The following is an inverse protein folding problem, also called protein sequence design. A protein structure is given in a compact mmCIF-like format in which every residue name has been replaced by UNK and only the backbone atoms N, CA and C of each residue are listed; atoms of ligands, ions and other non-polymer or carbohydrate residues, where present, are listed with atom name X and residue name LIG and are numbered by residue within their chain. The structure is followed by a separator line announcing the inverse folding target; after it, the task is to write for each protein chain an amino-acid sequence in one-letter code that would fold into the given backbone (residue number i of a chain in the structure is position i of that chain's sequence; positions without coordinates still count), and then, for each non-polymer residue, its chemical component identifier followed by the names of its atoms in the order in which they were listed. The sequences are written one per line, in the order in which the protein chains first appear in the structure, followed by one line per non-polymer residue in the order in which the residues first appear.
data_IF_959336708788
#
_entry.id   IF_959336708788
#
_cell.length_a   1.000
_cell.length_b   1.000
_cell.length_c   1.000
_cell.angle_alpha   90.00
_cell.angle_beta   90.00
_cell.angle_gamma   90.00
#
_symmetry.space_group_name_H-M   'P 1'
#
loop_
_entity.id
_entity.type
_entity.pdbx_description
1 polymer ?
#
# COMPACT_ATOMS: atom_id res chain seq x y z
N UNK A 1 23.37 59.59 -2.56
CA UNK A 1 24.71 58.81 -1.47
C UNK A 1 24.07 57.46 -1.40
N UNK A 2 23.97 56.60 -2.34
CA UNK A 2 25.20 55.63 -2.51
C UNK A 2 24.80 54.11 -2.26
N UNK A 3 24.00 53.21 -3.03
CA UNK A 3 24.46 52.38 -3.77
C UNK A 3 25.67 51.62 -4.12
N UNK A 4 25.96 50.44 -3.79
CA UNK A 4 27.09 49.61 -4.32
C UNK A 4 28.56 49.22 -2.40
N UNK A 5 27.61 47.98 -2.58
CA UNK A 5 28.98 47.17 -2.26
C UNK A 5 28.51 45.55 -2.04
N UNK A 6 29.16 45.29 -3.53
CA UNK A 6 29.31 43.88 -3.66
C UNK A 6 30.69 44.07 -3.42
N UNK A 7 31.14 43.21 -3.15
CA UNK A 7 32.19 41.92 -3.57
C UNK A 7 33.26 41.15 -2.38
N UNK A 8 33.36 39.76 -2.80
CA UNK A 8 34.26 38.87 -2.49
C UNK A 8 33.55 37.98 -1.40
N UNK A 9 33.55 36.89 -1.39
CA UNK A 9 34.60 35.70 -0.71
C UNK A 9 34.33 34.63 -2.22
N UNK A 10 35.38 33.95 -1.96
CA UNK A 10 35.56 33.32 -3.12
C UNK A 10 36.56 31.95 -2.20
N UNK A 11 35.38 31.00 -2.62
CA UNK A 11 36.18 29.39 -2.33
C UNK A 11 35.71 28.81 -1.16
N UNK A 12 35.76 27.39 -0.29
CA UNK A 12 35.69 26.39 -1.59
C UNK A 12 34.60 25.22 -2.03
N UNK A 13 34.97 24.54 -3.12
CA UNK A 13 34.43 23.37 -4.18
C UNK A 13 33.86 22.25 -2.62
N UNK A 14 32.43 22.20 -2.51
CA UNK A 14 31.86 21.03 -1.94
C UNK A 14 30.66 20.36 -3.35
N UNK A 15 31.66 19.34 -3.77
CA UNK A 15 31.11 18.22 -4.60
C UNK A 15 29.24 18.75 -4.21
N UNK A 16 28.59 18.96 -5.09
CA UNK A 16 27.48 19.17 -5.24
C UNK A 16 26.52 17.85 -5.89
N UNK A 17 26.81 16.66 -4.62
CA UNK A 17 26.18 15.38 -5.17
C UNK A 17 24.79 15.58 -5.63
N UNK A 18 24.62 14.85 -6.86
CA UNK A 18 23.82 14.81 -7.73
C UNK A 18 22.69 14.22 -6.62
N UNK A 19 21.76 14.65 -6.54
CA UNK A 19 20.48 14.08 -5.95
C UNK A 19 19.82 12.95 -6.94
N UNK A 20 20.00 11.98 -6.82
CA UNK A 20 19.24 11.34 -7.28
C UNK A 20 18.62 10.11 -6.68
N UNK A 21 17.45 11.72 -6.17
CA UNK A 21 16.13 11.49 -5.53
C UNK A 21 15.18 10.61 -6.02
N UNK A 22 15.14 9.82 -7.17
CA UNK A 22 14.27 9.00 -7.39
C UNK A 22 14.17 7.81 -7.40
N UNK A 23 15.32 7.04 -7.23
CA UNK A 23 15.65 5.71 -7.19
C UNK A 23 15.71 5.11 -5.66
N UNK A 24 16.42 6.07 -5.08
CA UNK A 24 16.45 5.84 -3.07
C UNK A 24 14.88 5.92 -2.79
N UNK A 25 14.47 6.51 -3.30
CA UNK A 25 12.71 6.86 -2.50
C UNK A 25 11.80 5.66 -3.14
N UNK A 26 12.23 5.17 -3.93
CA UNK A 26 11.35 4.01 -4.49
C UNK A 26 11.78 2.87 -3.97
N UNK A 27 13.25 2.42 -3.36
CA UNK A 27 13.55 1.39 -3.30
C UNK A 27 12.91 1.43 -1.58
N UNK A 28 13.05 2.29 -1.20
CA UNK A 28 12.44 2.39 0.19
C UNK A 28 11.16 1.79 0.35
N UNK A 29 10.00 2.49 -0.35
CA UNK A 29 8.99 1.84 -0.64
C UNK A 29 8.49 0.89 -0.33
N UNK A 30 9.32 -0.03 -1.43
CA UNK A 30 8.99 -1.18 -1.77
C UNK A 30 9.72 -2.10 -0.34
N UNK A 31 10.99 -1.99 0.18
CA UNK A 31 10.98 -2.00 1.38
C UNK A 31 10.42 -1.88 2.54
N UNK A 32 9.79 -0.76 2.52
CA UNK A 32 8.49 -0.73 3.63
C UNK A 32 7.41 -1.43 3.03
N UNK A 33 6.95 -1.90 1.88
CA UNK A 33 6.07 -2.44 1.32
C UNK A 33 6.13 -4.09 1.79
N UNK A 34 7.52 -4.81 2.01
CA UNK A 34 7.68 -6.15 1.52
C UNK A 34 7.70 -6.27 3.57
N UNK A 35 8.25 -5.47 4.36
CA UNK A 35 8.24 -5.67 5.53
C UNK A 35 6.81 -5.47 6.15
N UNK A 36 5.77 -4.58 5.38
CA UNK A 36 4.83 -4.74 5.68
C UNK A 36 4.28 -6.00 5.70
N UNK A 37 4.04 -6.53 4.16
CA UNK A 37 3.83 -8.04 4.15
C UNK A 37 4.01 -8.53 4.91
N UNK A 38 5.07 -9.04 5.44
CA UNK A 38 5.73 -10.24 6.30
C UNK A 38 5.30 -9.72 7.73
N UNK A 39 5.20 -8.91 8.27
CA UNK A 39 4.08 -8.61 8.98
C UNK A 39 2.97 -9.06 9.32
N UNK A 40 2.45 -8.31 8.06
CA UNK A 40 0.49 -8.90 7.75
C UNK A 40 0.64 -10.32 8.20
N UNK A 41 1.38 -11.10 7.04
CA UNK A 41 1.32 -12.71 7.24
C UNK A 41 1.75 -13.33 8.11
N UNK A 42 2.64 -13.16 8.78
CA UNK A 42 2.86 -13.68 10.16
C UNK A 42 1.82 -13.35 11.03
N UNK A 43 0.71 -12.58 10.83
CA UNK A 43 -0.20 -12.64 12.20
C UNK A 43 -1.45 -13.43 11.48
N UNK A 44 -1.58 -13.87 10.05
CA UNK A 44 -2.55 -14.63 9.06
C UNK A 44 -2.05 -16.25 8.97
N UNK A 45 -3.22 -17.14 9.06
CA UNK A 45 -2.89 -18.55 7.97
C UNK A 45 -3.43 -18.55 6.87
N UNK A 46 -3.03 -19.51 5.82
CA UNK A 46 -3.44 -20.02 4.89
C UNK A 46 -3.17 -18.57 3.87
N UNK A 47 -1.99 -17.91 4.02
CA UNK A 47 -1.98 -16.71 3.23
C UNK A 47 -1.94 -17.22 1.61
N UNK A 48 -2.03 -16.38 0.44
CA UNK A 48 -1.66 -16.54 -0.88
C UNK A 48 -1.66 -15.34 -1.54
N UNK A 49 -0.52 -15.23 -2.14
CA UNK A 49 -0.15 -13.71 -2.81
C UNK A 49 -0.54 -13.78 -4.71
N UNK A 50 -0.89 -13.00 -4.70
CA UNK A 50 -1.79 -12.39 -6.51
C UNK A 50 -0.43 -11.29 -6.82
N UNK A 51 -0.02 -10.94 -7.95
CA UNK A 51 0.64 -10.75 -8.25
C UNK A 51 -0.06 -9.70 -9.30
N UNK A 52 -0.61 -8.44 -9.25
CA UNK A 52 -1.00 -7.77 -10.00
C UNK A 52 0.20 -7.10 -11.34
N UNK A 53 0.64 -7.33 -12.48
CA UNK A 53 1.05 -6.90 -13.64
C UNK A 53 1.48 -5.04 -13.28
N UNK A 54 2.57 -4.71 -13.79
CA UNK A 54 2.69 -3.20 -13.86
C UNK A 54 1.65 -2.60 -15.15
N UNK A 55 0.71 -1.99 -14.86
CA UNK A 55 -0.12 -1.28 -16.14
C UNK A 55 0.34 0.18 -16.86
N UNK A 56 0.14 1.11 -17.92
CA UNK A 56 0.59 2.20 -17.94
C UNK A 56 0.42 3.37 -16.69
N UNK A 57 -0.12 3.06 -15.67
CA UNK A 57 -0.19 3.88 -14.95
C UNK A 57 -0.20 3.63 -13.24
N UNK A 58 -0.30 1.82 -13.05
CA UNK A 58 0.09 1.59 -12.04
C UNK A 58 1.69 0.30 -11.93
N UNK A 59 2.23 0.90 -10.98
CA UNK A 59 3.68 -0.26 -10.76
C UNK A 59 3.26 -1.31 -10.69
N UNK A 60 4.19 -2.52 -10.25
CA UNK A 60 3.34 -4.00 -9.53
C UNK A 60 3.68 -3.71 -8.32
N UNK A 61 2.00 -4.49 -8.41
CA UNK A 61 2.02 -4.75 -6.89
C UNK A 61 1.39 -6.26 -6.58
N UNK A 62 1.57 -6.46 -5.15
CA UNK A 62 1.12 -7.87 -4.83
C UNK A 62 0.19 -7.46 -3.77
N UNK A 63 -1.12 -8.51 -4.06
CA UNK A 63 -1.84 -8.85 -2.60
C UNK A 63 -1.52 -10.11 -2.30
N UNK A 64 -1.67 -10.09 -0.53
CA UNK A 64 -1.84 -11.38 0.00
C UNK A 64 -3.10 -11.04 0.36
N UNK A 65 -3.73 -12.59 0.51
CA UNK A 65 -4.94 -12.96 0.77
C UNK A 65 -5.26 -13.68 1.66
N UNK A 66 -5.34 -13.99 2.82
CA UNK A 66 -5.91 -14.87 3.87
C UNK A 66 -6.76 -15.71 4.04
N UNK A 67 -6.71 -17.63 4.87
CA UNK A 67 -7.61 -17.93 4.79
C UNK A 67 -9.38 -17.66 4.80
N UNK A 68 -9.89 -16.22 5.57
CA UNK A 68 -10.75 -15.67 5.67
C UNK A 68 -11.28 -14.65 4.33
N UNK A 69 -10.28 -14.54 3.80
CA UNK A 69 -10.63 -13.48 2.81
C UNK A 69 -9.64 -11.91 2.91
N UNK A 70 -9.64 -11.67 4.07
CA UNK A 70 -9.20 -10.63 4.50
C UNK A 70 -7.55 -10.76 3.63
N UNK A 71 -7.38 -9.00 3.23
CA UNK A 71 -6.70 -8.88 2.22
C UNK A 71 -4.93 -7.83 2.54
N UNK A 72 -4.28 -7.93 2.18
CA UNK A 72 -3.60 -6.34 1.67
C UNK A 72 -2.85 -6.00 0.51
N UNK A 73 -2.72 -4.84 0.00
CA UNK A 73 -1.97 -5.01 -1.22
C UNK A 73 -0.85 -4.09 -1.16
N UNK A 74 0.73 -4.07 -1.45
CA UNK A 74 1.85 -3.80 -1.56
C UNK A 74 2.39 -3.63 -3.03
N UNK A 75 3.02 -2.24 -2.85
CA UNK A 75 4.04 -2.54 -4.02
C UNK A 75 5.27 -2.85 -4.11
N UNK A 76 5.75 -3.29 -4.90
CA UNK A 76 7.20 -4.37 -4.86
C UNK A 76 7.59 -4.12 -6.06
N UNK A 77 8.98 -4.51 -6.51
CA UNK A 77 9.68 -3.77 -7.22
C UNK A 77 9.79 -4.02 -8.97
N UNK A 78 9.25 -5.65 -8.47
CA UNK A 78 9.24 -6.33 -10.10
C UNK A 78 8.16 -7.51 -9.57
N UNK A 79 7.46 -8.41 -10.64
CA UNK A 79 6.65 -9.86 -10.20
C UNK A 79 8.31 -10.64 -9.49
N UNK A 80 9.15 -10.39 -10.00
CA UNK A 80 10.41 -11.63 -9.59
C UNK A 80 10.04 -11.28 -8.06
N UNK A 81 10.49 -10.01 -7.95
CA UNK A 81 10.59 -9.64 -6.30
C UNK A 81 9.52 -10.22 -5.33
N UNK A 82 7.90 -10.23 -6.11
CA UNK A 82 7.05 -10.43 -5.40
C UNK A 82 6.88 -12.14 -5.42
N UNK A 83 7.34 -12.93 -6.27
CA UNK A 83 8.16 -14.59 -6.59
C UNK A 83 8.98 -14.78 -5.13
N UNK A 84 10.44 -14.08 -5.54
CA UNK A 84 11.03 -14.28 -4.23
C UNK A 84 10.42 -13.91 -2.22
N UNK A 85 9.54 -13.03 -2.18
CA UNK A 85 9.44 -12.93 -0.86
C UNK A 85 8.24 -14.09 -0.70
N UNK A 86 7.41 -14.09 -1.96
CA UNK A 86 6.43 -15.63 -1.60
C UNK A 86 7.24 -16.72 -1.35
N UNK A 87 8.25 -17.02 -1.79
CA UNK A 87 8.93 -18.29 -1.95
C UNK A 87 9.51 -18.21 -0.28
N UNK A 88 9.95 -16.78 0.36
CA UNK A 88 10.74 -16.43 1.36
C UNK A 88 10.01 -17.37 2.53
N UNK A 89 8.58 -17.05 2.29
CA UNK A 89 7.76 -17.06 3.36
C UNK A 89 6.59 -18.17 2.85
N UNK A 90 7.18 -19.48 2.21
CA UNK A 90 7.01 -20.81 2.03
C UNK A 90 4.99 -20.72 1.28
N UNK A 91 4.82 -19.67 0.85
CA UNK A 91 3.55 -18.89 0.16
C UNK A 91 3.48 -19.61 -1.34
N UNK A 92 2.34 -19.84 -1.58
CA UNK A 92 1.67 -19.96 -3.09
C UNK A 92 1.38 -18.59 -3.76
N UNK A 93 1.95 -18.48 -4.64
CA UNK A 93 1.54 -17.36 -5.71
C UNK A 93 1.42 -17.53 -6.89
N UNK A 94 0.55 -16.13 -7.65
CA UNK A 94 -0.41 -16.48 -8.56
C UNK A 94 -0.48 -14.97 -9.71
N UNK A 95 -0.54 -15.59 -10.90
CA UNK A 95 -0.50 -14.32 -11.75
C UNK A 95 -2.38 -13.85 -11.87
N UNK A 96 -2.36 -12.69 -10.97
CA UNK A 96 -4.47 -12.39 -11.12
C UNK A 96 -4.85 -12.34 -12.41
N UNK A 97 -3.99 -12.05 -13.37
CA UNK A 97 -4.61 -11.83 -14.66
C UNK A 97 -4.88 -13.21 -15.83
N UNK A 98 -4.18 -14.11 -15.05
CA UNK A 98 -4.23 -15.35 -15.18
C UNK A 98 -5.73 -16.18 -14.25
N UNK A 99 -5.65 -16.41 -13.12
CA UNK A 99 -6.51 -17.11 -12.38
C UNK A 99 -7.68 -16.03 -11.39
N UNK A 100 -7.42 -14.85 -12.33
CA UNK A 100 -8.28 -13.88 -11.01
C UNK A 100 -8.27 -13.63 -9.42
N UNK A 101 -8.88 -12.97 -9.22
CA UNK A 101 -9.35 -12.68 -7.32
C UNK A 101 -9.94 -13.76 -7.44
N UNK A 102 -9.52 -14.64 -6.06
CA UNK A 102 -10.35 -15.56 -5.02
C UNK A 102 -11.37 -14.82 -4.50
N UNK A 103 -12.35 -16.30 -4.74
CA UNK A 103 -14.22 -15.60 -3.75
C UNK A 103 -13.85 -15.35 -2.90
N UNK A 104 -12.79 -15.77 -1.95
CA UNK A 104 -12.97 -15.39 -0.16
C UNK A 104 -12.80 -13.90 0.05
N UNK A 105 -12.16 -12.99 -1.34
CA UNK A 105 -11.72 -11.84 -0.68
C UNK A 105 -12.64 -10.60 -1.60
N UNK A 106 -13.25 -11.59 -2.29
CA UNK A 106 -14.98 -10.73 -2.62
C UNK A 106 -16.29 -11.06 -1.60
N UNK A 107 -15.90 -11.93 -0.49
CA UNK A 107 -16.78 -12.64 0.30
C UNK A 107 -16.66 -11.72 1.53
N UNK A 108 -15.48 -11.61 1.38
CA UNK A 108 -14.46 -10.23 2.86
C UNK A 108 -15.20 -8.72 2.24
N UNK A 109 -15.01 -8.27 1.25
CA UNK A 109 -15.52 -7.40 1.18
C UNK A 109 -17.31 -6.94 0.85
N UNK A 110 -17.27 -7.89 0.44
CA UNK A 110 -19.06 -7.53 1.06
C UNK A 110 -19.41 -8.02 2.34
N UNK A 111 -18.93 -8.55 3.33
CA UNK A 111 -19.27 -8.73 4.72
C UNK A 111 -18.65 -7.53 4.98
N UNK A 112 -17.98 -6.60 4.62
CA UNK A 112 -17.08 -5.19 5.33
C UNK A 112 -18.08 -4.50 5.01
N UNK A 113 -18.73 -4.20 3.81
CA UNK A 113 -19.50 -3.36 3.18
C UNK A 113 -20.96 -3.41 3.46
N UNK A 114 -21.21 -4.28 3.94
CA UNK A 114 -22.48 -4.67 4.77
C UNK A 114 -22.51 -4.35 6.06
N UNK A 115 -21.19 -4.42 6.87
CA UNK A 115 -21.33 -4.09 8.20
C UNK A 115 -21.42 -2.81 8.36
N UNK A 116 -19.95 -2.21 7.87
CA UNK A 116 -20.46 -0.44 7.26
C UNK A 116 -21.28 0.15 7.01
N UNK A 117 -22.55 -0.35 6.06
CA UNK A 117 -23.62 0.38 5.85
C UNK A 117 -24.52 0.09 7.30
N UNK A 118 -24.56 -0.92 7.85
CA UNK A 118 -25.48 -1.15 9.15
C UNK A 118 -24.88 0.01 10.41
N UNK A 119 -23.48 0.20 10.93
CA UNK A 119 -23.25 1.43 11.57
C UNK A 119 -23.03 2.57 11.15
N UNK A 120 -23.37 2.80 9.68
CA UNK A 120 -23.40 3.88 9.14
C UNK A 120 -25.31 4.50 9.83
N UNK A 121 -26.05 3.69 9.26
CA UNK A 121 -27.73 3.55 9.31
C UNK A 121 -28.04 3.70 11.06
N UNK A 122 -27.07 3.05 11.65
CA UNK A 122 -27.13 3.18 13.46
C UNK A 122 -26.91 4.64 13.84
N UNK A 123 -25.79 5.22 12.85
CA UNK A 123 -25.49 6.09 13.55
C UNK A 123 -26.54 7.41 13.19
N UNK A 124 -26.73 7.34 12.01
CA UNK A 124 -28.24 8.21 11.25
C UNK A 124 -29.13 8.00 12.31
N UNK A 125 -29.30 6.57 12.34
CA UNK A 125 -30.87 6.86 13.32
C UNK A 125 -30.90 6.84 14.43
N UNK A 126 -29.56 7.02 15.35
CA UNK A 126 -29.45 7.42 16.56
C UNK A 126 -29.29 8.98 16.31
N UNK A 127 -28.60 9.61 15.81
CA UNK A 127 -29.08 11.16 15.72
C UNK A 127 -30.17 11.45 15.27
N UNK A 128 -30.77 11.20 14.44
CA UNK A 128 -31.80 11.41 14.37
C UNK A 128 -32.91 11.57 15.32
N UNK A 129 -32.61 10.53 16.21
CA UNK A 129 -33.44 10.35 17.80
C UNK A 129 -33.05 11.73 18.56
N UNK A 130 -31.77 11.81 18.89
CA UNK A 130 -31.67 12.67 19.64
C UNK A 130 -32.27 14.07 18.84
N UNK A 131 -31.86 14.37 17.58
CA UNK A 131 -33.16 15.38 17.21
C UNK A 131 -34.18 15.83 17.43
N UNK A 132 -35.00 14.50 17.47
CA UNK A 132 -36.25 14.57 18.12
C UNK A 132 -36.57 14.44 19.48
N UNK A 133 -35.94 14.08 20.16
CA UNK A 133 -36.23 14.79 21.64
C UNK A 133 -35.38 16.53 21.75
N UNK A 134 -35.00 16.71 21.39
CA UNK A 134 -34.45 18.39 21.84
C UNK A 134 -35.00 18.86 20.70
N UNK A 135 -36.58 18.77 20.51
CA UNK A 135 -37.57 19.55 19.18
C UNK A 135 -38.64 19.58 20.18
#
# INVERSE_FOLDING_TARGET
MGLLDLFRSRGPSGARSGRGSGSGGRRGAYAEGEAHLRAWSAARIGVEAFVEPRTTVTETTVVFVAHDGEWTRRRVASPNAAKKLARSLQMPIYDVQLVGYPNRMREHDARDRALRKRERQERMLRELRAKDRDA
#
